data_IF_598933412505
#
_entry.id   IF_598933412505
#
_cell.length_a   1.000
_cell.length_b   1.000
_cell.length_c   1.000
_cell.angle_alpha   90.00
_cell.angle_beta   90.00
_cell.angle_gamma   90.00
#
_symmetry.space_group_name_H-M   'P 1'
#
loop_
_entity.id
_entity.type
_entity.pdbx_description
1 polymer ?
#
# COMPACT_ATOMS: atom_id res chain seq x y z
N UNK A 1 40.37 54.77 0.92
CA UNK A 1 41.10 52.90 1.30
C UNK A 1 40.00 52.30 1.24
N UNK A 2 38.59 52.52 0.65
CA UNK A 2 37.90 51.35 0.83
C UNK A 2 37.64 50.74 -0.20
N UNK A 3 38.31 51.53 -1.55
CA UNK A 3 38.15 50.57 -2.89
C UNK A 3 38.68 49.31 -3.21
N UNK A 4 40.11 49.10 -2.84
CA UNK A 4 41.01 48.06 -2.63
C UNK A 4 40.54 46.71 -1.61
N UNK A 5 39.35 46.90 -1.01
CA UNK A 5 38.64 45.14 -0.17
C UNK A 5 37.80 44.77 -0.73
N UNK A 6 37.10 46.06 -1.81
CA UNK A 6 35.79 45.40 -2.68
C UNK A 6 36.37 44.47 -3.87
N UNK A 7 37.21 44.92 -4.28
CA UNK A 7 37.77 44.49 -5.31
C UNK A 7 38.44 42.79 -5.28
N UNK A 8 38.83 42.38 -4.16
CA UNK A 8 39.62 41.62 -3.50
C UNK A 8 39.12 40.77 -3.11
N UNK A 9 37.63 41.12 -2.47
CA UNK A 9 36.73 40.10 -2.11
C UNK A 9 35.75 39.10 -3.46
N UNK A 10 35.45 40.15 -4.21
CA UNK A 10 34.99 39.69 -5.63
C UNK A 10 35.56 39.31 -6.64
N UNK A 11 37.16 39.54 -6.70
CA UNK A 11 37.73 37.88 -6.80
C UNK A 11 38.25 36.93 -6.40
N UNK A 12 38.05 36.76 -5.10
CA UNK A 12 37.69 35.57 -4.40
C UNK A 12 36.35 34.73 -4.63
N UNK A 13 35.50 35.27 -4.91
CA UNK A 13 34.36 34.89 -5.09
C UNK A 13 34.36 34.19 -6.77
N UNK A 14 34.99 35.05 -7.18
CA UNK A 14 35.44 34.73 -8.74
C UNK A 14 35.77 33.29 -8.83
N UNK A 15 37.11 33.50 -8.03
CA UNK A 15 38.26 32.07 -7.87
C UNK A 15 37.17 30.61 -7.05
N UNK A 16 36.62 31.32 -6.57
CA UNK A 16 35.47 29.98 -5.70
C UNK A 16 34.65 29.33 -6.68
N UNK A 17 34.01 30.21 -7.40
CA UNK A 17 33.37 29.68 -8.76
C UNK A 17 33.80 29.13 -9.66
N UNK A 18 34.81 29.27 -9.90
CA UNK A 18 35.81 28.81 -10.93
C UNK A 18 36.34 27.31 -10.53
N UNK A 19 36.77 27.34 -9.36
CA UNK A 19 37.35 26.08 -8.45
C UNK A 19 36.12 25.09 -8.88
N UNK A 20 34.46 25.73 -8.72
CA UNK A 20 33.85 24.63 -8.13
C UNK A 20 33.03 24.04 -9.63
N UNK A 21 33.32 25.11 -10.52
CA UNK A 21 32.85 24.86 -11.94
C UNK A 21 33.90 23.92 -12.70
N UNK A 22 35.44 23.69 -12.24
CA UNK A 22 36.03 23.42 -12.52
C UNK A 22 36.33 21.37 -11.81
N UNK A 23 35.54 21.65 -10.66
CA UNK A 23 35.64 20.24 -9.79
C UNK A 23 34.39 19.97 -10.86
N UNK A 24 32.84 20.10 -10.97
CA UNK A 24 32.26 19.85 -11.92
C UNK A 24 32.48 19.21 -12.70
N UNK A 25 33.09 20.18 -13.42
CA UNK A 25 33.81 19.41 -15.02
C UNK A 25 34.65 18.09 -14.64
N UNK A 26 35.75 18.17 -13.80
CA UNK A 26 35.88 16.97 -13.78
C UNK A 26 35.20 15.75 -12.99
N UNK A 27 33.90 15.75 -12.06
CA UNK A 27 33.19 14.92 -12.34
C UNK A 27 32.58 14.54 -13.32
N UNK A 28 32.55 15.01 -14.40
CA UNK A 28 31.49 15.67 -15.30
C UNK A 28 32.28 13.95 -16.59
N UNK A 29 33.67 14.62 -16.84
CA UNK A 29 34.42 14.16 -17.29
C UNK A 29 34.70 12.39 -16.54
N UNK A 30 34.77 12.41 -15.95
CA UNK A 30 34.71 10.77 -14.79
C UNK A 30 33.84 10.35 -15.37
N UNK A 31 32.08 10.87 -14.87
CA UNK A 31 31.37 10.10 -15.36
C UNK A 31 30.99 9.97 -16.92
N UNK A 32 31.62 10.73 -17.95
CA UNK A 32 31.61 9.84 -19.49
C UNK A 32 32.39 8.75 -19.40
N UNK A 33 33.54 8.96 -18.73
CA UNK A 33 35.01 8.12 -19.18
C UNK A 33 34.03 6.41 -18.42
N UNK A 34 33.34 6.51 -17.49
CA UNK A 34 32.90 5.65 -16.43
C UNK A 34 31.81 5.14 -17.99
N UNK A 35 31.16 5.84 -18.31
CA UNK A 35 29.83 5.76 -19.12
C UNK A 35 30.24 4.58 -20.68
N UNK A 36 31.91 5.14 -21.41
CA UNK A 36 32.29 4.71 -22.13
C UNK A 36 32.92 3.61 -21.66
N UNK A 37 33.65 3.24 -20.89
CA UNK A 37 33.85 1.66 -20.49
C UNK A 37 33.09 0.78 -20.19
N UNK A 38 31.46 1.58 -19.46
CA UNK A 38 30.40 0.31 -19.82
C UNK A 38 29.79 0.05 -21.00
N UNK A 39 29.52 1.16 -21.23
CA UNK A 39 29.40 0.64 -23.31
C UNK A 39 30.29 -0.12 -23.69
N UNK A 40 31.82 -0.58 -23.98
CA UNK A 40 32.59 -1.30 -24.12
C UNK A 40 32.58 -2.59 -23.49
N UNK A 41 32.55 -2.66 -22.37
CA UNK A 41 31.94 -3.83 -21.31
C UNK A 41 30.44 -4.62 -21.49
N UNK A 42 29.58 -3.88 -22.31
CA UNK A 42 28.29 -4.23 -22.53
C UNK A 42 28.40 -4.86 -24.01
N UNK A 43 28.69 -3.96 -24.79
CA UNK A 43 29.19 -4.46 -26.32
C UNK A 43 29.99 -5.77 -26.40
N UNK A 44 30.97 -6.03 -25.60
CA UNK A 44 31.81 -6.96 -25.32
C UNK A 44 30.67 -8.76 -25.22
N UNK A 45 29.89 -8.12 -23.76
CA UNK A 45 28.94 -8.98 -23.33
C UNK A 45 27.96 -9.48 -24.24
N UNK A 46 27.42 -8.66 -24.92
CA UNK A 46 26.66 -8.86 -26.17
C UNK A 46 26.76 -9.55 -27.47
N UNK A 47 28.32 -9.11 -27.88
CA UNK A 47 28.67 -9.91 -28.16
C UNK A 47 28.98 -11.54 -28.32
N UNK A 48 29.18 -11.80 -26.80
CA UNK A 48 29.80 -13.20 -26.59
C UNK A 48 28.44 -13.82 -26.02
N UNK A 49 27.44 -13.37 -25.63
CA UNK A 49 26.08 -13.94 -25.40
C UNK A 49 25.21 -14.03 -27.00
N UNK A 50 25.98 -13.44 -27.76
CA UNK A 50 25.15 -13.88 -29.22
C UNK A 50 25.60 -14.76 -29.61
N UNK A 51 27.00 -14.95 -29.74
CA UNK A 51 27.74 -15.98 -30.54
C UNK A 51 27.58 -17.66 -29.65
N UNK A 52 27.25 -17.45 -28.14
CA UNK A 52 26.92 -18.65 -27.26
C UNK A 52 25.34 -18.72 -27.71
N UNK A 53 24.68 -18.05 -27.91
CA UNK A 53 23.01 -18.38 -28.37
C UNK A 53 23.06 -18.99 -30.12
N UNK A 54 23.95 -18.29 -31.17
CA UNK A 54 24.56 -18.88 -32.53
C UNK A 54 24.61 -20.80 -32.15
N UNK A 55 25.63 -20.55 -31.27
CA UNK A 55 26.53 -22.22 -31.01
C UNK A 55 25.32 -22.83 -30.73
N UNK A 56 24.43 -22.55 -29.77
CA UNK A 56 23.56 -23.35 -28.79
C UNK A 56 22.66 -23.83 -30.44
N UNK A 57 22.24 -22.98 -30.80
CA UNK A 57 21.13 -23.29 -32.19
C UNK A 57 21.93 -23.97 -33.09
N UNK A 58 23.27 -24.30 -33.23
CA UNK A 58 24.03 -25.06 -34.41
C UNK A 58 23.49 -25.97 -33.72
N UNK A 59 24.18 -26.39 -32.16
CA UNK A 59 23.97 -27.93 -31.91
C UNK A 59 22.87 -28.55 -31.96
N UNK A 60 21.48 -27.88 -31.61
CA UNK A 60 20.18 -28.12 -32.06
C UNK A 60 19.83 -28.66 -33.48
N UNK A 61 20.04 -27.67 -34.17
CA UNK A 61 20.21 -27.87 -35.59
C UNK A 61 20.82 -29.25 -35.90
N UNK A 62 22.15 -29.52 -35.85
CA UNK A 62 23.17 -30.70 -35.81
C UNK A 62 22.40 -31.71 -35.14
N UNK A 63 21.79 -32.19 -34.45
CA UNK A 63 21.20 -33.14 -33.34
C UNK A 63 20.19 -33.40 -34.61
N UNK A 64 19.02 -32.35 -34.32
CA UNK A 64 17.80 -32.74 -35.63
C UNK A 64 17.95 -33.10 -36.52
N UNK A 65 19.38 -32.72 -37.30
CA UNK A 65 19.79 -33.57 -39.03
C UNK A 65 20.09 -34.93 -38.07
N UNK A 66 21.13 -34.89 -37.26
CA UNK A 66 21.20 -36.70 -36.81
C UNK A 66 19.97 -37.50 -37.33
N UNK A 67 18.80 -37.05 -36.05
CA UNK A 67 18.57 -37.90 -35.74
C UNK A 67 16.99 -37.78 -36.86
N UNK A 68 16.79 -37.19 -37.75
CA UNK A 68 16.28 -36.82 -39.52
C UNK A 68 16.86 -38.42 -40.31
N UNK A 69 18.56 -37.99 -40.30
CA UNK A 69 19.03 -38.99 -41.02
C UNK A 69 18.87 -40.32 -40.75
N UNK A 70 18.76 -40.22 -39.11
CA UNK A 70 18.51 -41.85 -38.80
C UNK A 70 17.43 -42.26 -38.82
N UNK A 71 16.28 -41.37 -38.96
CA UNK A 71 14.99 -41.94 -39.69
C UNK A 71 14.70 -42.17 -40.79
N UNK A 72 15.61 -41.81 -41.38
CA UNK A 72 15.45 -41.96 -43.22
C UNK A 72 16.24 -42.93 -43.44
N UNK A 73 17.34 -43.50 -42.28
CA UNK A 73 18.03 -45.07 -42.86
C UNK A 73 17.54 -46.06 -42.02
N UNK A 74 16.54 -45.79 -41.11
CA UNK A 74 16.02 -46.78 -40.69
C UNK A 74 14.85 -47.09 -41.70
N UNK A 75 13.61 -46.03 -41.57
CA UNK A 75 12.75 -46.65 -42.91
C UNK A 75 13.51 -47.12 -44.24
N UNK A 76 14.72 -46.56 -44.76
CA UNK A 76 15.12 -47.46 -45.68
C UNK A 76 15.52 -49.12 -45.50
N UNK A 77 16.14 -49.10 -44.54
CA UNK A 77 16.37 -50.76 -43.83
C UNK A 77 14.86 -51.39 -43.48
N UNK A 78 14.28 -50.71 -42.96
CA UNK A 78 12.45 -51.46 -43.08
C UNK A 78 11.87 -51.84 -44.72
N UNK A 79 11.93 -50.58 -45.14
CA UNK A 79 11.56 -50.82 -46.60
C UNK A 79 12.31 -52.20 -47.40
N UNK A 80 14.09 -52.10 -47.15
CA UNK A 80 14.32 -53.15 -48.08
C UNK A 80 14.01 -54.23 -47.39
N UNK A 81 14.09 -54.34 -46.16
CA UNK A 81 13.65 -56.20 -45.87
C UNK A 81 12.40 -56.19 -46.28
N UNK A 82 11.44 -55.66 -45.79
CA UNK A 82 9.92 -56.26 -46.93
C UNK A 82 10.45 -56.65 -48.01
N UNK A 83 10.98 -55.67 -48.92
CA UNK A 83 10.97 -55.78 -50.59
C UNK A 83 11.85 -57.53 -50.43
N UNK A 84 12.60 -57.63 -49.79
CA UNK A 84 13.44 -58.43 -49.72
C UNK A 84 12.71 -60.18 -49.34
N UNK A 85 12.02 -59.70 -48.24
CA UNK A 85 11.18 -61.09 -47.87
C UNK A 85 9.87 -61.36 -49.22
N UNK A 86 9.79 -60.15 -49.81
CA UNK A 86 8.70 -60.03 -51.00
C UNK A 86 9.45 -61.11 -52.07
N UNK A 87 10.53 -60.94 -52.22
CA UNK A 87 11.25 -61.55 -53.26
C UNK A 87 11.65 -63.61 -52.70
N UNK A 88 12.34 -62.99 -51.27
CA UNK A 88 12.37 -64.83 -50.86
C UNK A 88 11.36 -65.38 -51.18
N UNK A 89 9.80 -65.06 -50.83
CA UNK A 89 8.45 -65.28 -51.08
C UNK A 89 7.81 -65.65 -52.79
N UNK A 90 8.73 -64.88 -53.51
CA UNK A 90 8.05 -65.27 -54.95
C UNK A 90 9.49 -66.41 -55.26
N UNK A 91 10.76 -66.06 -55.25
CA UNK A 91 11.54 -67.23 -55.63
C UNK A 91 11.34 -68.34 -54.76
N UNK A 92 10.52 -68.75 -53.56
CA UNK A 92 10.21 -70.11 -53.32
C UNK A 92 9.06 -70.51 -53.77
N UNK A 93 7.69 -69.43 -54.10
CA UNK A 93 6.77 -70.11 -55.17
C UNK A 93 7.00 -70.44 -56.37
N UNK A 94 8.02 -69.94 -57.38
CA UNK A 94 8.02 -70.13 -58.57
C UNK A 94 9.06 -71.69 -59.04
N UNK A 95 9.29 -72.84 -57.28
CA UNK A 95 9.65 -73.64 -57.48
C UNK A 95 8.56 -74.95 -57.27
N UNK A 96 7.08 -74.16 -57.68
CA UNK A 96 5.97 -75.06 -57.76
C UNK A 96 4.77 -74.46 -58.88
N UNK A 97 4.92 -75.58 -59.88
CA UNK A 97 4.47 -75.65 -61.04
C UNK A 97 2.99 -75.68 -61.59
N UNK A 98 2.22 -75.34 -60.07
CA UNK A 98 0.74 -75.65 -60.37
C UNK A 98 0.38 -74.36 -59.97
N UNK A 99 0.58 -72.83 -59.57
CA UNK A 99 0.34 -71.71 -58.63
C UNK A 99 0.63 -70.51 -60.09
N UNK A 100 -0.28 -69.93 -61.04
CA UNK A 100 0.20 -68.71 -61.30
C UNK A 100 -0.05 -67.34 -59.87
N UNK A 101 0.86 -67.46 -59.40
CA UNK A 101 0.73 -66.07 -58.35
C UNK A 101 0.75 -64.82 -59.43
N UNK A 102 -0.33 -63.92 -59.43
CA UNK A 102 0.04 -62.87 -59.74
C UNK A 102 -0.07 -61.95 -58.68
N UNK A 103 1.45 -61.76 -58.06
CA UNK A 103 1.85 -61.02 -57.26
C UNK A 103 1.92 -59.37 -57.98
N UNK A 104 0.95 -58.56 -57.69
CA UNK A 104 1.11 -57.26 -57.65
C UNK A 104 1.48 -56.48 -56.48
N UNK A 105 3.00 -56.86 -56.27
CA UNK A 105 3.23 -55.58 -55.49
C UNK A 105 3.38 -53.86 -55.94
N UNK A 106 2.33 -53.21 -55.07
CA UNK A 106 1.81 -52.34 -54.77
C UNK A 106 3.65 -51.26 -54.19
N UNK A 107 4.79 -51.12 -55.59
CA UNK A 107 5.68 -50.38 -54.52
C UNK A 107 5.20 -48.94 -55.11
N UNK A 108 4.58 -48.46 -53.95
CA UNK A 108 3.88 -47.42 -54.13
C UNK A 108 4.45 -46.06 -53.49
N UNK A 109 5.46 -46.96 -52.44
CA UNK A 109 5.94 -45.52 -51.73
C UNK A 109 7.83 -45.98 -51.54
N UNK A 110 8.76 -45.38 -52.20
CA UNK A 110 10.01 -45.44 -53.16
C UNK A 110 10.39 -44.60 -52.27
N UNK A 111 9.54 -43.93 -50.96
CA UNK A 111 10.39 -42.57 -50.38
C UNK A 111 10.70 -41.85 -50.68
N UNK A 112 10.12 -41.32 -51.86
CA UNK A 112 9.89 -40.05 -52.27
C UNK A 112 9.50 -38.99 -51.98
N UNK A 113 8.25 -39.19 -51.17
CA UNK A 113 7.61 -38.54 -49.78
C UNK A 113 8.08 -38.33 -49.15
N UNK A 114 9.85 -38.55 -48.17
CA UNK A 114 10.49 -37.96 -47.67
C UNK A 114 10.69 -36.77 -47.51
N UNK A 115 10.55 -35.59 -47.54
CA UNK A 115 10.83 -34.10 -48.16
C UNK A 115 10.56 -33.71 -46.85
N UNK A 116 11.80 -32.64 -46.60
CA UNK A 116 11.59 -31.70 -45.46
C UNK A 116 11.54 -30.05 -45.99
N UNK A 117 10.50 -29.09 -45.65
CA UNK A 117 10.43 -27.94 -45.74
C UNK A 117 10.51 -27.09 -44.96
N UNK A 118 11.79 -26.44 -44.91
CA UNK A 118 12.52 -25.30 -44.04
C UNK A 118 11.62 -23.98 -44.70
N UNK A 119 10.65 -23.89 -45.44
CA UNK A 119 10.42 -22.54 -45.73
C UNK A 119 9.86 -21.39 -44.99
N UNK A 120 9.05 -22.06 -44.03
CA UNK A 120 8.97 -21.17 -42.57
C UNK A 120 9.89 -20.98 -41.95
N UNK A 121 11.25 -21.78 -41.07
CA UNK A 121 12.40 -21.82 -40.28
C UNK A 121 13.38 -20.81 -40.89
N UNK A 122 13.21 -20.82 -42.58
CA UNK A 122 13.82 -19.92 -43.07
C UNK A 122 13.86 -18.35 -43.14
N UNK A 123 11.96 -17.90 -43.34
CA UNK A 123 11.81 -16.83 -43.11
C UNK A 123 11.91 -16.27 -40.87
N UNK A 124 11.86 -17.26 -40.26
CA UNK A 124 11.84 -17.07 -39.10
C UNK A 124 13.22 -16.54 -38.84
N UNK A 125 14.18 -17.07 -39.61
CA UNK A 125 15.72 -17.05 -39.16
C UNK A 125 16.27 -15.70 -39.69
N UNK A 126 15.64 -15.53 -40.97
CA UNK A 126 15.73 -14.30 -41.64
C UNK A 126 15.31 -13.53 -41.13
N UNK A 127 14.37 -13.16 -39.93
CA UNK A 127 13.02 -12.28 -38.92
C UNK A 127 14.26 -11.84 -38.06
N UNK A 128 15.05 -12.61 -37.31
CA UNK A 128 15.85 -12.28 -36.00
C UNK A 128 16.85 -11.06 -36.59
N UNK A 129 16.60 -10.55 -35.11
CA UNK A 129 16.73 -9.31 -34.58
C UNK A 129 17.20 -8.68 -33.37
N UNK A 130 18.00 -7.39 -33.11
CA UNK A 130 18.02 -7.12 -31.90
C UNK A 130 16.76 -6.94 -31.25
N UNK A 131 16.82 -7.31 -30.22
CA UNK A 131 15.40 -6.97 -29.32
C UNK A 131 15.53 -5.21 -29.26
N UNK A 132 14.21 -4.61 -29.64
CA UNK A 132 14.21 -2.91 -29.35
C UNK A 132 13.91 -2.69 -27.63
N UNK A 133 14.41 -1.26 -27.39
CA UNK A 133 14.18 -1.12 -26.45
C UNK A 133 12.36 -0.61 -26.27
N UNK A 134 12.00 -1.59 -25.14
CA UNK A 134 10.64 -1.44 -24.86
C UNK A 134 9.86 0.18 -24.98
N UNK A 135 8.70 0.23 -25.53
CA UNK A 135 8.22 1.80 -25.15
C UNK A 135 7.78 2.04 -23.98
N UNK A 136 7.40 3.38 -23.26
CA UNK A 136 6.81 3.37 -22.47
C UNK A 136 5.35 3.02 -22.35
N UNK A 137 5.10 2.26 -21.07
CA UNK A 137 3.52 1.99 -21.05
C UNK A 137 2.84 3.14 -21.02
N UNK A 138 1.36 2.93 -21.37
CA UNK A 138 0.51 4.10 -20.79
C UNK A 138 -0.36 3.34 -19.79
N UNK A 139 -0.74 4.27 -18.73
CA UNK A 139 -1.58 3.96 -17.57
C UNK A 139 -3.15 4.39 -17.85
N UNK A 140 -4.06 3.14 -17.76
CA UNK A 140 -5.43 3.36 -17.82
C UNK A 140 -6.02 3.50 -17.20
N UNK A 141 -6.50 4.89 -16.64
CA UNK A 141 -7.10 5.43 -15.69
C UNK A 141 -8.46 4.88 -15.42
N UNK A 142 -9.06 4.70 -16.46
CA UNK A 142 -10.66 4.70 -16.79
C UNK A 142 -10.92 2.63 -16.43
N UNK A 143 -9.50 1.91 -16.21
CA UNK A 143 -9.82 0.56 -15.75
C UNK A 143 -8.97 0.72 -14.25
N UNK A 144 -8.16 1.57 -13.83
CA UNK A 144 -7.63 1.85 -12.55
C UNK A 144 -8.89 2.42 -11.59
N UNK A 145 -8.57 1.08 -10.58
CA UNK A 145 -9.82 1.23 -9.67
C UNK A 145 -8.49 1.23 -7.79
N UNK A 146 -9.35 2.47 -7.25
CA UNK A 146 -8.58 2.62 -5.70
C UNK A 146 -9.98 2.26 -4.60
N UNK A 147 -10.04 1.25 -4.07
CA UNK A 147 -11.23 0.90 -3.30
C UNK A 147 -10.83 -0.36 -2.11
N UNK A 148 -11.61 -0.47 -1.26
CA UNK A 148 -11.31 -1.01 -0.14
C UNK A 148 -9.99 -1.32 0.53
N UNK A 149 -9.01 0.12 0.81
CA UNK A 149 -7.77 -0.13 0.93
C UNK A 149 -7.23 -1.05 -0.30
N UNK A 150 -6.90 -1.05 -1.52
CA UNK A 150 -6.43 -1.64 -2.71
C UNK A 150 -6.10 -0.70 -3.55
N UNK A 151 -5.33 -0.28 -4.50
CA UNK A 151 -5.18 -0.18 -5.58
C UNK A 151 -5.38 -1.50 -6.54
N UNK A 152 -5.82 -1.16 -7.68
CA UNK A 152 -5.65 -1.58 -8.47
C UNK A 152 -5.28 -0.94 -9.87
N UNK A 153 -4.38 -1.36 -10.35
CA UNK A 153 -3.25 -0.31 -11.78
C UNK A 153 -3.43 -0.84 -12.90
N UNK A 154 -3.98 -0.20 -13.94
CA UNK A 154 -3.99 -0.91 -15.07
C UNK A 154 -3.06 -0.05 -15.84
N UNK A 155 -2.78 -0.79 -17.56
CA UNK A 155 -2.23 -0.10 -18.18
C UNK A 155 -1.96 -0.96 -19.51
N UNK A 156 -1.44 -0.30 -20.57
CA UNK A 156 -1.52 -0.36 -22.38
C UNK A 156 -0.28 -0.52 -22.69
N UNK A 157 0.13 -1.28 -23.20
CA UNK A 157 1.32 -1.27 -24.13
C UNK A 157 1.05 -0.62 -25.51
N UNK A 158 2.33 -0.06 -25.99
CA UNK A 158 1.97 0.22 -27.54
C UNK A 158 2.53 -0.80 -28.24
N UNK A 159 1.45 -1.03 -29.57
CA UNK A 159 1.65 -1.83 -30.68
C UNK A 159 3.38 -2.23 -30.66
N UNK A 160 3.70 -2.64 -30.50
CA UNK A 160 5.18 -3.80 -30.79
C UNK A 160 6.04 -4.70 -30.37
N UNK A 161 6.65 -5.07 -31.27
CA UNK A 161 7.69 -6.11 -31.50
C UNK A 161 8.50 -6.59 -30.19
N UNK A 162 8.69 -5.79 -28.95
CA UNK A 162 9.69 -5.73 -28.51
C UNK A 162 9.76 -7.30 -27.05
N UNK A 163 8.54 -7.93 -27.63
CA UNK A 163 8.87 -9.34 -26.88
C UNK A 163 9.21 -8.91 -25.02
N UNK A 164 7.89 -8.17 -24.74
CA UNK A 164 8.17 -8.13 -23.29
C UNK A 164 7.65 -9.16 -22.43
N UNK A 165 9.35 -8.83 -20.92
CA UNK A 165 9.34 -10.39 -19.90
C UNK A 165 8.53 -10.12 -19.20
N UNK A 166 8.33 -8.86 -18.41
CA UNK A 166 7.98 -8.11 -17.29
C UNK A 166 7.72 -6.81 -17.72
N UNK A 167 7.13 -5.97 -16.18
CA UNK A 167 6.51 -4.96 -15.68
C UNK A 167 7.19 -4.67 -14.55
N UNK A 168 7.98 -3.07 -14.56
CA UNK A 168 8.23 -3.04 -13.12
C UNK A 168 7.28 -1.82 -12.73
N UNK A 169 6.88 -1.38 -11.63
CA UNK A 169 5.80 -0.79 -11.55
C UNK A 169 6.47 -0.06 -9.99
N UNK A 170 6.30 1.29 -10.15
CA UNK A 170 6.75 1.88 -9.07
C UNK A 170 6.16 3.03 -8.67
N UNK A 171 5.77 3.47 -7.30
CA UNK A 171 4.19 3.94 -6.83
C UNK A 171 5.29 4.86 -5.43
N UNK A 172 4.56 5.87 -5.24
CA UNK A 172 5.20 6.72 -3.71
C UNK A 172 3.97 7.80 -3.50
N UNK A 173 3.74 7.92 -2.11
CA UNK A 173 2.73 8.79 -1.27
C UNK A 173 3.04 10.05 -1.58
N UNK A 174 1.96 10.98 -1.44
CA UNK A 174 1.95 12.46 -1.80
C UNK A 174 0.93 13.03 -1.15
N UNK A 175 1.04 14.39 -0.25
CA UNK A 175 0.33 15.10 -0.13
C UNK A 175 -0.30 16.31 -1.42
N UNK A 176 0.34 15.97 -2.60
CA UNK A 176 0.46 16.66 -3.54
C UNK A 176 -0.33 16.17 -4.50
N UNK A 177 -1.08 17.45 -4.90
CA UNK A 177 -2.38 17.02 -6.38
C UNK A 177 -1.45 17.05 -7.55
N UNK A 178 -1.64 16.27 -8.75
CA UNK A 178 -0.86 16.61 -9.92
C UNK A 178 0.44 15.99 -10.22
N UNK A 179 1.31 16.43 -11.12
CA UNK A 179 1.97 15.81 -11.57
C UNK A 179 3.60 15.64 -10.14
N UNK A 180 4.28 14.14 -10.12
CA UNK A 180 5.48 14.12 -9.01
C UNK A 180 6.36 15.50 -9.22
N UNK A 181 6.26 15.74 -8.16
CA UNK A 181 7.65 17.17 -7.54
C UNK A 181 8.93 16.44 -7.81
N UNK A 182 9.97 17.52 -8.56
CA UNK A 182 11.83 16.57 -8.20
C UNK A 182 12.21 16.66 -6.84
N UNK A 183 11.64 17.82 -5.64
CA UNK A 183 12.13 17.68 -4.66
C UNK A 183 10.99 17.16 -3.43
N UNK A 184 10.21 16.09 -3.66
CA UNK A 184 9.41 15.01 -3.12
C UNK A 184 10.77 13.61 -2.32
N UNK A 185 10.59 14.05 -0.49
CA UNK A 185 11.09 13.35 0.12
C UNK A 185 10.80 11.71 0.12
N UNK A 186 10.09 11.77 -0.36
CA UNK A 186 9.48 10.18 -0.14
C UNK A 186 10.10 8.99 -1.53
N UNK A 187 10.50 8.02 -1.19
CA UNK A 187 11.03 7.41 -2.03
C UNK A 187 9.96 6.63 -3.16
N UNK A 188 10.86 6.14 -4.32
CA UNK A 188 9.68 5.22 -5.06
C UNK A 188 9.89 3.84 -4.30
N UNK A 189 9.07 3.14 -4.17
CA UNK A 189 8.46 1.78 -4.02
C UNK A 189 8.39 1.11 -5.11
N UNK A 190 9.11 0.18 -5.54
CA UNK A 190 9.39 -0.58 -6.79
C UNK A 190 8.82 -1.90 -6.48
N UNK A 191 7.83 -2.47 -7.35
CA UNK A 191 7.63 -3.73 -7.75
C UNK A 191 8.04 -4.48 -9.02
N UNK A 192 8.80 -5.67 -9.02
CA UNK A 192 9.08 -5.82 -10.38
C UNK A 192 8.71 -7.14 -10.36
N UNK A 193 8.99 -7.69 -11.76
CA UNK A 193 8.23 -8.85 -12.14
C UNK A 193 7.23 -9.33 -12.46
N UNK A 194 6.75 -8.02 -12.68
CA UNK A 194 4.91 -8.33 -13.03
C UNK A 194 4.49 -8.60 -14.91
N UNK A 195 3.90 -9.80 -14.94
CA UNK A 195 3.80 -10.62 -16.20
C UNK A 195 2.51 -10.28 -17.24
N UNK A 196 1.56 -9.63 -16.29
CA UNK A 196 0.06 -8.80 -16.75
C UNK A 196 0.15 -7.56 -16.88
N UNK A 197 -0.78 -7.38 -17.53
CA UNK A 197 -1.08 -5.25 -17.88
C UNK A 197 -1.62 -4.85 -16.70
N UNK A 198 -2.02 -5.49 -15.43
CA UNK A 198 -2.41 -5.39 -14.32
C UNK A 198 -2.23 -5.64 -12.81
N UNK A 199 -1.63 -4.88 -12.42
CA UNK A 199 -1.29 -5.44 -10.64
C UNK A 199 -2.40 -4.48 -9.59
N UNK A 200 -2.56 -5.43 -8.64
CA UNK A 200 -3.27 -4.65 -7.61
C UNK A 200 -2.79 -4.61 -6.44
N UNK A 201 -2.35 -3.72 -5.69
CA UNK A 201 -1.77 -3.70 -4.31
C UNK A 201 -2.65 -3.91 -3.26
N UNK A 202 -2.35 -4.42 -2.46
CA UNK A 202 -3.90 -4.95 -1.19
C UNK A 202 -3.11 -4.80 0.20
N UNK A 203 -3.99 -4.59 1.05
CA UNK A 203 -3.64 -4.32 2.47
C UNK A 203 -3.02 -2.61 2.30
N UNK A 204 -3.54 -1.21 2.28
CA UNK A 204 -2.46 -0.43 2.14
C UNK A 204 -3.00 0.09 3.23
N UNK A 205 -2.48 0.93 4.13
CA UNK A 205 -2.44 2.26 4.83
C UNK A 205 -2.46 3.59 3.96
N UNK A 206 -3.39 4.36 4.12
CA UNK A 206 -3.27 5.80 3.34
C UNK A 206 -2.96 6.58 4.59
N UNK A 207 -1.75 7.39 4.22
CA UNK A 207 -0.88 8.23 5.32
C UNK A 207 -1.08 9.67 4.90
N UNK A 208 -1.20 9.43 3.24
CA UNK A 208 -0.82 10.76 2.45
C UNK A 208 -2.13 10.74 1.37
N UNK A 209 -3.23 11.58 1.20
CA UNK A 209 -4.15 12.03 0.28
C UNK A 209 -4.13 11.36 -1.24
N UNK A 210 -2.79 11.46 -1.41
CA UNK A 210 -2.66 10.66 -3.22
C UNK A 210 -1.73 9.97 -2.87
N UNK A 211 -1.49 8.88 -4.12
CA UNK A 211 -0.25 8.32 -4.73
C UNK A 211 0.00 8.44 -5.97
N UNK A 212 1.41 8.62 -6.37
CA UNK A 212 2.14 8.50 -7.80
C UNK A 212 2.08 7.03 -8.11
N UNK A 213 1.99 7.08 -9.33
CA UNK A 213 2.63 5.50 -9.85
C UNK A 213 3.05 5.84 -11.16
N UNK A 214 3.96 4.87 -11.58
CA UNK A 214 4.70 4.71 -13.12
C UNK A 214 4.73 3.70 -13.45
N UNK A 215 4.93 2.98 -14.55
CA UNK A 215 4.83 1.68 -14.93
C UNK A 215 5.87 1.58 -16.38
N UNK A 216 6.86 0.29 -16.34
CA UNK A 216 8.00 0.36 -17.48
C UNK A 216 7.74 -1.31 -17.69
N UNK A 217 8.25 -0.74 -18.95
CA UNK A 217 8.40 -2.20 -19.71
C UNK A 217 9.86 -2.76 -19.75
N UNK A 218 9.92 -4.26 -19.54
CA UNK A 218 11.21 -4.77 -19.59
C UNK A 218 10.66 -6.01 -20.60
N UNK A 219 11.93 -6.04 -21.20
CA UNK A 219 12.54 -7.32 -22.46
C UNK A 219 13.72 -8.02 -21.52
N UNK A 220 13.98 -9.14 -21.66
CA UNK A 220 15.45 -10.18 -21.69
C UNK A 220 16.78 -8.76 -21.50
N UNK A 221 16.43 -7.96 -22.41
CA UNK A 221 17.51 -7.40 -22.94
C UNK A 221 17.98 -6.01 -21.99
N UNK A 222 17.09 -5.38 -21.53
CA UNK A 222 16.81 -3.82 -20.96
C UNK A 222 15.77 -3.46 -20.48
N UNK A 223 15.29 -2.45 -19.35
CA UNK A 223 14.04 -1.67 -19.59
C UNK A 223 14.15 -0.82 -19.99
N UNK A 224 12.64 -0.62 -20.39
CA UNK A 224 12.25 0.78 -21.22
C UNK A 224 12.04 1.76 -20.09
N UNK A 225 11.81 3.22 -21.09
CA UNK A 225 11.07 4.38 -20.50
C UNK A 225 10.16 4.33 -19.45
N UNK A 226 9.75 4.94 -18.33
CA UNK A 226 8.63 5.14 -17.40
C UNK A 226 7.98 5.45 -18.10
N UNK A 227 6.38 4.78 -18.12
CA UNK A 227 5.37 6.13 -18.36
C UNK A 227 5.24 7.31 -18.17
N UNK A 228 4.84 8.14 -18.41
CA UNK A 228 3.98 9.37 -17.70
C UNK A 228 3.28 9.05 -16.88
N UNK A 229 4.21 9.37 -15.27
CA UNK A 229 3.17 9.18 -14.30
C UNK A 229 2.07 9.42 -13.48
N UNK A 230 1.32 8.93 -13.49
CA UNK A 230 -0.09 9.37 -12.76
C UNK A 230 -0.19 9.28 -11.00
N UNK A 231 -0.88 10.32 -10.61
CA UNK A 231 -1.65 10.35 -9.49
C UNK A 231 -2.93 10.06 -9.02
N UNK A 232 -3.18 9.05 -8.37
CA UNK A 232 -4.75 8.78 -7.27
C UNK A 232 -5.00 9.41 -6.33
N UNK A 233 -6.22 9.68 -5.95
CA UNK A 233 -6.79 10.28 -5.27
C UNK A 233 -7.01 9.07 -4.00
N UNK A 234 -6.49 8.89 -2.68
CA UNK A 234 -7.09 7.85 -2.11
C UNK A 234 -7.75 7.51 -1.16
N UNK A 235 -8.40 8.66 -1.44
CA UNK A 235 -10.50 9.24 -0.87
C UNK A 235 -10.20 8.53 0.99
N UNK A 236 -9.30 8.56 1.10
CA UNK A 236 -9.00 7.72 2.98
C UNK A 236 -8.89 8.52 3.94
N UNK A 237 -9.52 8.69 4.85
CA UNK A 237 -9.93 9.70 6.34
C UNK A 237 -8.39 9.80 6.51
N UNK A 238 -7.50 10.29 6.86
CA UNK A 238 -5.89 10.13 8.12
C UNK A 238 -6.16 11.40 8.33
N UNK A 239 -6.26 11.29 10.15
CA UNK A 239 -5.91 11.93 11.10
C UNK A 239 -4.83 11.62 12.62
N UNK A 240 -4.70 12.21 13.00
CA UNK A 240 -3.80 11.49 14.39
C UNK A 240 -4.47 12.16 15.63
N UNK A 241 -4.07 11.67 16.50
CA UNK A 241 -4.68 11.83 17.64
C UNK A 241 -3.77 13.17 18.60
N UNK A 242 -4.61 13.99 19.03
CA UNK A 242 -4.24 15.64 18.98
C UNK A 242 -3.97 15.49 20.63
N UNK A 243 -2.57 15.67 21.00
CA UNK A 243 -1.79 14.84 22.68
C UNK A 243 -2.79 16.36 23.29
N UNK A 244 -2.80 17.20 22.72
CA UNK A 244 -3.10 18.95 23.14
C UNK A 244 -4.63 18.23 23.90
N UNK A 245 -5.37 17.87 23.16
CA UNK A 245 -6.70 17.62 23.74
C UNK A 245 -6.97 16.75 24.99
N UNK A 246 -5.57 15.76 25.15
CA UNK A 246 -5.96 14.83 25.70
C UNK A 246 -5.97 15.07 27.39
N UNK A 247 -6.97 14.36 27.96
CA UNK A 247 -7.10 14.24 29.81
C UNK A 247 -5.29 13.82 30.10
N UNK A 248 -4.68 14.68 31.18
CA UNK A 248 -3.74 14.91 31.71
C UNK A 248 -3.42 13.18 32.48
N UNK A 249 -3.97 12.09 32.42
CA UNK A 249 -4.04 10.99 32.64
C UNK A 249 -4.32 9.95 31.47
N UNK A 250 -3.94 10.10 30.17
CA UNK A 250 -4.13 9.60 29.38
C UNK A 250 -2.42 9.79 28.74
N UNK A 251 -1.89 8.93 28.28
CA UNK A 251 -1.03 8.71 26.95
C UNK A 251 -1.01 8.79 25.64
N UNK A 252 -0.64 9.65 24.79
CA UNK A 252 -1.20 9.18 23.81
C UNK A 252 0.42 9.21 22.63
N UNK A 253 0.56 7.97 22.19
CA UNK A 253 1.52 7.77 21.40
C UNK A 253 1.33 7.20 19.94
N UNK A 254 1.37 8.16 18.88
CA UNK A 254 0.70 8.01 17.44
C UNK A 254 -1.04 7.67 17.58
N UNK A 255 -1.01 6.80 17.26
CA UNK A 255 -2.49 6.60 16.95
C UNK A 255 -2.94 5.44 18.26
N UNK A 256 -1.75 5.13 19.17
CA UNK A 256 -2.31 4.45 20.26
C UNK A 256 -2.62 5.65 21.90
N UNK A 257 -3.50 5.01 22.86
CA UNK A 257 -3.44 5.86 23.71
C UNK A 257 -3.65 4.66 24.89
N UNK A 258 -3.16 5.20 26.25
CA UNK A 258 -2.81 4.34 26.99
C UNK A 258 -3.23 4.87 28.64
N UNK A 259 -4.24 4.34 30.00
CA UNK A 259 -4.41 5.07 30.61
C UNK A 259 -3.35 5.16 31.58
N UNK A 260 -2.90 6.53 32.33
CA UNK A 260 -1.90 6.41 33.36
C UNK A 260 -2.32 6.82 34.60
N UNK A 261 -2.46 5.97 35.53
CA UNK A 261 -2.78 6.56 36.84
C UNK A 261 -2.16 7.71 37.90
N UNK A 262 -0.62 7.73 36.97
CA UNK A 262 0.37 8.52 37.66
C UNK A 262 0.95 9.89 37.01
N UNK A 263 0.11 10.07 35.56
CA UNK A 263 -0.05 10.82 34.38
C UNK A 263 0.49 12.79 35.23
N UNK A 264 -0.87 13.13 36.02
CA UNK A 264 -1.31 13.80 36.54
C UNK A 264 -0.23 14.29 37.93
N UNK A 265 0.29 13.35 38.31
CA UNK A 265 1.45 13.79 39.50
C UNK A 265 2.55 14.36 39.22
N UNK A 266 2.85 13.71 37.39
CA UNK A 266 4.64 14.02 36.97
C UNK A 266 4.01 15.09 36.24
N UNK A 267 3.28 16.09 36.20
CA UNK A 267 3.13 17.13 35.68
C UNK A 267 3.50 18.24 36.72
N UNK A 268 2.72 17.95 37.71
CA UNK A 268 3.01 18.67 39.06
C UNK A 268 4.72 18.62 39.24
N UNK A 269 5.01 17.85 40.10
CA UNK A 269 6.62 17.42 39.97
C UNK A 269 7.24 18.00 38.96
N UNK A 270 7.31 18.69 37.78
CA UNK A 270 7.82 19.30 36.84
C UNK A 270 7.85 20.24 36.04
N UNK A 271 6.14 20.84 37.16
CA UNK A 271 5.75 22.41 36.95
C UNK A 271 6.41 23.34 38.54
N UNK A 272 6.87 22.04 39.18
CA UNK A 272 7.39 22.80 40.74
C UNK A 272 8.84 22.70 40.49
N UNK A 273 9.52 22.20 40.01
CA UNK A 273 11.09 22.39 39.49
C UNK A 273 11.50 23.43 38.43
N UNK A 274 10.40 23.91 37.26
CA UNK A 274 10.78 24.58 36.55
C UNK A 274 10.57 26.10 37.39
N UNK A 275 9.87 26.09 38.13
CA UNK A 275 9.89 27.40 38.93
C UNK A 275 10.66 27.50 40.39
N UNK A 276 11.82 26.45 40.26
CA UNK A 276 12.90 26.53 41.60
C UNK A 276 13.77 27.19 41.37
N UNK A 277 14.04 27.61 39.86
CA UNK A 277 15.69 28.01 39.92
C UNK A 277 15.25 29.93 39.38
N UNK A 278 15.26 30.07 40.69
CA UNK A 278 15.62 31.80 40.62
C UNK A 278 15.19 32.63 41.81
N UNK A 279 16.43 32.35 42.73
CA UNK A 279 16.22 33.42 44.03
C UNK A 279 17.49 33.05 45.11
N UNK A 280 18.25 33.79 44.94
CA UNK A 280 19.80 33.66 45.64
C UNK A 280 18.97 33.94 47.03
N UNK A 281 19.70 33.03 48.08
CA UNK A 281 19.22 33.29 49.49
C UNK A 281 20.28 34.53 50.05
N UNK A 282 19.56 35.48 51.18
CA UNK A 282 20.55 36.28 51.90
C UNK A 282 19.45 35.92 53.78
N UNK A 283 20.35 35.44 54.37
CA UNK A 283 19.78 35.31 55.69
C UNK A 283 19.88 36.35 56.72
N UNK A 284 18.65 36.23 57.71
CA UNK A 284 18.05 36.62 58.81
C UNK A 284 17.34 36.13 59.71
N UNK A 285 17.79 36.07 60.98
CA UNK A 285 17.53 35.03 62.11
C UNK A 285 16.31 36.18 62.87
N UNK A 286 15.51 35.29 63.27
CA UNK A 286 15.25 35.18 65.02
C UNK A 286 13.52 35.03 65.09
N UNK A 287 12.89 34.28 66.24
CA UNK A 287 12.26 33.15 67.16
C UNK A 287 10.50 33.65 67.40
N UNK A 288 10.33 33.18 66.88
CA UNK A 288 9.08 32.67 67.97
C UNK A 288 7.53 32.93 67.65
N UNK A 289 6.80 32.17 67.41
CA UNK A 289 5.67 31.98 68.34
C UNK A 289 4.71 30.88 67.95
N UNK A 290 4.49 29.62 68.47
CA UNK A 290 3.64 28.83 68.20
C UNK A 290 2.17 29.62 68.81
N UNK A 291 1.66 29.17 68.00
CA UNK A 291 -0.24 29.18 68.59
C UNK A 291 -0.87 27.91 67.75
N UNK A 292 -0.98 26.78 68.42
CA UNK A 292 -2.10 25.85 68.27
C UNK A 292 -3.47 26.32 68.10
N UNK A 293 -4.25 26.33 66.81
CA UNK A 293 -5.69 26.23 66.61
C UNK A 293 -6.21 24.93 66.25
N UNK A 294 -7.15 23.87 66.40
CA UNK A 294 -7.24 22.96 66.73
C UNK A 294 -7.85 22.46 65.36
N UNK A 295 -7.64 21.44 64.95
CA UNK A 295 -7.76 20.55 63.33
C UNK A 295 -9.46 20.01 63.33
N UNK A 296 -10.37 20.76 63.45
CA UNK A 296 -11.84 19.97 62.58
C UNK A 296 -11.45 18.83 61.97
N UNK A 297 -11.44 17.50 62.15
CA UNK A 297 -11.73 16.37 61.03
C UNK A 297 -13.05 16.38 60.81
N UNK A 298 -12.87 16.87 59.47
CA UNK A 298 -13.88 16.78 58.57
C UNK A 298 -14.07 15.41 57.59
N UNK A 299 -15.23 14.20 58.21
CA UNK A 299 -15.08 13.30 58.09
C UNK A 299 -15.11 13.27 55.99
N UNK A 300 -14.00 12.99 55.58
CA UNK A 300 -14.26 12.66 54.52
C UNK A 300 -15.53 11.68 54.09
N UNK A 301 -16.82 11.84 53.39
CA UNK A 301 -17.74 11.01 52.69
C UNK A 301 -17.15 10.85 51.37
N UNK A 302 -16.70 9.21 51.03
CA UNK A 302 -17.07 9.03 49.93
C UNK A 302 -16.45 8.70 48.82
N UNK A 303 -16.12 7.46 49.06
CA UNK A 303 -14.93 7.69 47.21
C UNK A 303 -16.06 7.09 46.03
N UNK A 304 -17.19 7.66 45.88
CA UNK A 304 -17.91 7.91 44.88
C UNK A 304 -18.00 8.85 43.99
N UNK A 305 -18.11 9.89 44.18
CA UNK A 305 -18.10 10.84 43.28
C UNK A 305 -17.07 11.31 42.58
N UNK A 306 -16.16 10.50 42.38
CA UNK A 306 -14.55 10.85 41.73
C UNK A 306 -14.52 10.31 40.46
N UNK A 307 -15.65 9.34 40.06
CA UNK A 307 -15.69 8.32 38.83
C UNK A 307 -16.70 9.19 37.78
N UNK A 308 -17.24 10.04 38.45
CA UNK A 308 -18.58 10.65 37.45
C UNK A 308 -18.07 12.15 37.06
N UNK A 309 -17.11 12.68 37.75
CA UNK A 309 -16.43 13.85 37.05
C UNK A 309 -15.29 13.96 36.11
N UNK A 310 -14.95 12.81 36.05
CA UNK A 310 -13.48 12.85 35.18
C UNK A 310 -13.79 12.55 33.92
N UNK A 311 -13.41 12.79 32.88
CA UNK A 311 -13.16 12.46 31.34
C UNK A 311 -11.93 12.70 30.53
N UNK A 312 -11.81 11.32 30.80
CA UNK A 312 -10.49 10.13 30.22
C UNK A 312 -10.67 10.30 28.39
N UNK A 313 -10.90 11.99 27.69
CA UNK A 313 -10.87 11.88 26.34
C UNK A 313 -9.81 12.52 25.49
N UNK A 314 -9.87 12.39 24.57
CA UNK A 314 -9.15 12.61 23.62
C UNK A 314 -9.70 12.59 22.03
N UNK A 315 -9.46 13.90 21.75
CA UNK A 315 -9.86 14.20 20.04
C UNK A 315 -8.50 13.91 19.37
N UNK A 316 -9.32 13.35 17.96
CA UNK A 316 -8.40 13.67 16.50
C UNK A 316 -8.53 15.27 16.13
N UNK A 317 -6.91 15.20 15.12
CA UNK A 317 -6.86 16.82 14.62
C UNK A 317 -7.55 16.83 13.21
N UNK A 318 -8.33 16.27 13.13
CA UNK A 318 -8.51 16.53 11.42
C UNK A 318 -10.37 16.86 11.84
N UNK A 319 -10.80 17.81 11.29
CA UNK A 319 -12.12 17.77 11.08
C UNK A 319 -12.75 17.82 9.96
N UNK A 320 -14.22 17.07 10.76
CA UNK A 320 -15.15 16.64 9.28
C UNK A 320 -15.98 17.35 8.85
N UNK A 321 -16.12 18.04 8.29
CA UNK A 321 -16.95 18.90 7.64
C UNK A 321 -17.91 19.23 6.41
N UNK A 322 -17.28 17.79 5.73
CA UNK A 322 -17.86 17.07 4.57
C UNK A 322 -17.92 15.85 4.02
N UNK A 323 -18.07 14.95 3.46
CA UNK A 323 -17.92 13.71 2.44
C UNK A 323 -18.11 12.58 3.62
N UNK A 324 -17.89 11.75 3.25
CA UNK A 324 -17.49 10.14 4.16
C UNK A 324 -16.68 9.62 4.38
N UNK A 325 -16.53 9.57 5.80
CA UNK A 325 -15.27 9.21 6.01
C UNK A 325 -15.25 7.92 7.27
N UNK A 326 -14.47 7.13 7.13
CA UNK A 326 -14.45 5.70 7.71
C UNK A 326 -12.91 5.48 8.69
N UNK A 327 -12.48 5.02 9.90
CA UNK A 327 -11.51 4.73 11.06
C UNK A 327 -12.28 3.38 11.59
N UNK A 328 -11.10 2.89 12.14
CA UNK A 328 -11.19 1.65 13.23
C UNK A 328 -10.46 1.87 14.16
N UNK A 329 -11.10 1.47 15.52
CA UNK A 329 -10.60 1.35 16.59
C UNK A 329 -10.79 0.13 17.28
N UNK A 330 -9.43 -0.76 17.65
CA UNK A 330 -9.20 -1.67 18.31
C UNK A 330 -8.91 -1.30 19.91
N UNK A 331 -9.85 -1.58 21.01
CA UNK A 331 -9.35 -1.36 22.56
C UNK A 331 -9.04 -2.70 23.07
N UNK A 332 -8.38 -2.47 24.65
CA UNK A 332 -8.24 -3.20 25.01
C UNK A 332 -9.09 -4.21 25.98
N UNK A 333 -9.67 -5.18 25.85
CA UNK A 333 -10.75 -6.01 26.50
C UNK A 333 -10.46 -5.77 28.13
N UNK A 334 -9.85 -5.29 28.54
CA UNK A 334 -9.28 -5.53 30.10
C UNK A 334 -10.12 -4.00 30.76
N UNK A 335 -10.31 -3.23 29.75
CA UNK A 335 -10.34 -1.73 29.87
C UNK A 335 -11.63 -1.59 31.10
N UNK A 336 -11.92 -0.71 31.93
CA UNK A 336 -12.65 -0.69 33.07
C UNK A 336 -13.45 0.39 32.20
N UNK A 337 -13.66 0.83 31.49
CA UNK A 337 -14.64 1.69 30.01
C UNK A 337 -13.64 2.13 28.86
N UNK A 338 -14.63 2.19 27.43
CA UNK A 338 -14.04 2.38 26.70
C UNK A 338 -15.27 2.95 26.07
N UNK A 339 -15.19 4.18 25.11
CA UNK A 339 -15.71 5.24 23.86
C UNK A 339 -15.20 5.35 22.57
N UNK A 340 -15.83 5.70 22.02
CA UNK A 340 -15.37 5.60 20.44
C UNK A 340 -16.87 6.54 19.75
N UNK A 341 -16.42 8.13 18.95
CA UNK A 341 -17.41 8.40 18.25
C UNK A 341 -16.70 9.72 17.67
N UNK A 342 -17.84 10.50 17.74
CA UNK A 342 -17.59 12.16 17.20
C UNK A 342 -17.48 13.43 18.22
N UNK A 343 -17.30 14.23 18.33
CA UNK A 343 -17.23 15.98 19.05
C UNK A 343 -17.41 16.73 18.59
N UNK A 344 -18.31 17.39 18.23
CA UNK A 344 -17.45 19.14 17.96
C UNK A 344 -16.65 19.52 19.34
N UNK A 345 -16.00 20.30 18.99
CA UNK A 345 -14.65 21.10 18.71
C UNK A 345 -14.59 21.67 20.61
N UNK A 346 -16.12 22.27 20.45
CA UNK A 346 -16.57 22.98 21.87
C UNK A 346 -16.44 21.76 22.76
N UNK A 347 -16.63 20.63 22.86
CA UNK A 347 -16.90 20.02 23.99
C UNK A 347 -15.55 20.23 24.75
N UNK A 348 -16.06 20.06 26.22
CA UNK A 348 -15.62 20.56 27.21
C UNK A 348 -14.37 19.69 27.60
N UNK A 349 -13.13 19.97 28.19
CA UNK A 349 -12.23 19.16 29.21
C UNK A 349 -12.41 18.45 29.66
N UNK A 350 -13.35 18.73 31.14
CA UNK A 350 -14.63 17.71 31.50
C UNK A 350 -15.50 17.24 31.45
N UNK A 351 -16.24 17.55 30.09
CA UNK A 351 -17.43 16.62 29.22
C UNK A 351 -16.97 15.58 29.27
N UNK A 352 -18.12 14.43 29.54
CA UNK A 352 -17.98 13.14 29.22
C UNK A 352 -19.12 12.86 28.21
N UNK A 353 -17.77 11.71 27.31
CA UNK A 353 -18.37 11.49 25.92
C UNK A 353 -19.95 11.04 25.88
N UNK A 354 -20.27 11.46 24.89
CA UNK A 354 -22.33 11.49 25.20
C UNK A 354 -23.04 11.85 25.67
N UNK A 355 -22.58 12.71 26.85
CA UNK A 355 -23.73 13.32 27.84
C UNK A 355 -24.27 14.23 27.33
N UNK A 356 -22.96 15.24 26.54
CA UNK A 356 -23.53 16.88 26.03
C UNK A 356 -24.09 16.12 24.42
N UNK A 357 -24.79 17.46 24.14
CA UNK A 357 -25.61 17.59 22.61
C UNK A 357 -24.33 17.83 21.87
N UNK A 358 -23.13 18.28 22.23
CA UNK A 358 -21.55 18.06 21.37
C UNK A 358 -20.78 16.91 20.98
N UNK A 359 -21.62 15.65 21.70
CA UNK A 359 -20.75 14.55 21.13
C UNK A 359 -21.83 13.39 21.01
N UNK A 360 -21.51 12.19 20.42
CA UNK A 360 -22.00 11.33 20.48
C UNK A 360 -20.99 9.73 20.31
N UNK A 361 -21.37 8.67 20.81
CA UNK A 361 -20.55 8.10 20.81
C UNK A 361 -20.68 6.35 21.26
N UNK A 362 -20.44 5.49 20.81
CA UNK A 362 -20.62 4.37 21.73
C UNK A 362 -19.53 3.44 23.05
N UNK A 363 -20.41 3.55 23.76
CA UNK A 363 -19.87 3.68 25.25
C UNK A 363 -19.76 1.95 26.03
N UNK A 364 -18.59 1.11 26.05
CA UNK A 364 -18.30 0.20 26.65
C UNK A 364 -18.45 0.74 28.29
N UNK A 365 -18.72 -0.01 29.41
CA UNK A 365 -18.44 -0.26 31.04
C UNK A 365 -18.41 -1.32 30.96
N UNK A 366 -17.35 -1.81 31.78
CA UNK A 366 -16.68 -3.18 32.06
C UNK A 366 -16.56 -3.41 33.47
N UNK A 367 -17.28 -1.86 34.37
CA UNK A 367 -16.30 -1.70 35.75
C UNK A 367 -17.27 -2.84 37.04
N UNK A 368 -18.48 -2.57 36.98
CA UNK A 368 -19.30 -3.40 38.00
C UNK A 368 -20.12 -4.25 37.06
N UNK A 369 -20.71 -4.14 36.13
CA UNK A 369 -21.76 -4.23 35.64
C UNK A 369 -21.34 -3.93 33.67
N UNK A 370 -21.01 -4.79 32.84
CA UNK A 370 -21.28 -5.20 32.02
C UNK A 370 -22.20 -4.13 30.89
N UNK A 371 -22.19 -3.33 30.33
CA UNK A 371 -23.02 -2.49 29.79
C UNK A 371 -22.10 -1.86 28.11
N UNK A 372 -23.09 -2.14 27.29
CA UNK A 372 -22.78 -1.50 26.23
C UNK A 372 -23.99 -0.94 25.41
N UNK A 373 -23.57 0.67 24.97
CA UNK A 373 -24.51 1.67 24.59
C UNK A 373 -24.29 2.19 23.56
N UNK A 374 -25.09 3.10 23.01
CA UNK A 374 -25.31 4.34 22.29
C UNK A 374 -25.40 5.08 23.08
N UNK A 375 -24.75 6.35 23.38
CA UNK A 375 -25.05 7.73 24.14
C UNK A 375 -24.58 9.31 22.98
N UNK A 376 -25.95 10.15 23.46
CA UNK A 376 -25.34 11.31 22.82
C UNK A 376 -26.51 11.84 23.79
N UNK A 377 -26.33 13.16 24.40
CA UNK A 377 -26.85 14.06 25.13
C UNK A 377 -27.81 13.77 26.24
N UNK A 378 -26.88 12.98 27.02
CA UNK A 378 -27.07 12.32 28.35
C UNK A 378 -28.33 10.95 27.57
N UNK A 379 -28.77 10.80 26.60
CA UNK A 379 -29.83 9.96 26.28
C UNK A 379 -28.54 8.54 26.25
N UNK A 380 -29.04 7.23 26.81
CA UNK A 380 -28.23 6.15 26.41
C UNK A 380 -29.52 5.06 26.12
N UNK A 381 -28.99 4.31 24.83
CA UNK A 381 -29.56 3.58 24.04
C UNK A 381 -28.76 2.24 24.59
N UNK A 382 -29.29 1.43 24.95
CA UNK A 382 -28.88 -0.07 25.07
C UNK A 382 -28.48 -1.13 23.86
N UNK A 383 -27.39 -1.72 23.53
CA UNK A 383 -27.44 -2.32 22.16
C UNK A 383 -27.11 -3.76 22.65
N UNK A 384 -27.86 -4.60 22.42
CA UNK A 384 -27.90 -5.99 22.72
C UNK A 384 -27.47 -7.00 21.23
N UNK A 385 -25.99 -6.80 21.64
CA UNK A 385 -25.34 -7.07 20.26
C UNK A 385 -24.14 -7.24 21.34
N UNK A 386 -22.74 -8.63 20.60
CA UNK A 386 -21.98 -8.85 21.24
C UNK A 386 -20.66 -8.04 21.18
N UNK A 387 -20.04 -7.14 21.93
CA UNK A 387 -18.86 -6.15 21.86
C UNK A 387 -18.42 -6.76 21.00
N UNK A 388 -17.69 -5.95 19.84
CA UNK A 388 -16.57 -6.53 18.94
C UNK A 388 -14.83 -6.28 19.50
N UNK A 389 -14.37 -7.13 18.78
CA UNK A 389 -13.17 -6.07 19.42
C UNK A 389 -12.14 -5.22 18.67
N UNK A 390 -12.78 -4.82 17.85
CA UNK A 390 -12.55 -3.87 16.87
C UNK A 390 -14.16 -3.28 16.33
N UNK A 391 -13.78 -1.91 16.64
CA UNK A 391 -15.40 -1.07 16.10
C UNK A 391 -14.89 0.11 15.32
N UNK A 392 -15.50 -0.42 13.82
CA UNK A 392 -15.66 0.83 12.26
C UNK A 392 -16.55 1.99 12.45
N UNK A 393 -15.96 3.13 12.46
CA UNK A 393 -16.79 3.75 12.77
C UNK A 393 -17.13 4.74 11.33
N UNK A 394 -17.95 4.62 10.84
CA UNK A 394 -18.42 5.44 9.67
C UNK A 394 -19.38 6.49 9.86
N UNK A 395 -18.55 8.34 9.53
CA UNK A 395 -19.12 9.29 9.71
C UNK A 395 -19.41 9.58 7.85
N UNK A 396 -20.64 10.12 7.66
CA UNK A 396 -21.35 10.68 6.17
C UNK A 396 -22.09 12.40 6.99
N UNK A 397 -20.95 13.08 6.94
CA UNK A 397 -21.26 14.50 7.57
C UNK A 397 -22.79 14.92 6.33
N UNK A 398 -22.46 15.02 5.09
CA UNK A 398 -24.02 15.65 4.43
C UNK A 398 -25.09 15.03 4.79
N UNK A 399 -25.31 13.78 4.66
CA UNK A 399 -26.55 13.05 4.95
C UNK A 399 -26.77 12.37 6.15
N UNK A 400 -25.82 13.22 7.26
CA UNK A 400 -26.14 13.45 8.97
C UNK A 400 -26.64 11.78 9.71
N UNK A 401 -25.59 11.23 8.66
CA UNK A 401 -25.50 9.89 10.06
C UNK A 401 -24.34 9.76 10.44
N UNK A 402 -23.72 8.93 11.68
CA UNK A 402 -23.13 8.45 12.22
C UNK A 402 -23.40 6.75 12.75
N UNK A 403 -22.54 6.02 11.85
CA UNK A 403 -22.68 4.20 12.54
C UNK A 403 -21.66 3.72 12.55
N UNK A 404 -21.88 2.59 13.55
CA UNK A 404 -20.62 1.57 14.03
C UNK A 404 -20.93 0.50 13.33
N UNK A 405 -19.66 -0.25 13.15
CA UNK A 405 -19.97 -1.40 12.87
C UNK A 405 -18.66 -2.20 13.54
N UNK A 406 -18.74 -3.65 13.56
CA UNK A 406 -18.06 -4.84 13.86
C UNK A 406 -16.88 -4.90 12.46
N UNK A 407 -15.80 -4.53 12.97
CA UNK A 407 -14.86 -3.97 11.82
C UNK A 407 -14.45 -5.20 10.93
N UNK A 408 -14.42 -6.73 11.70
CA UNK A 408 -13.84 -7.59 11.74
C UNK A 408 -15.22 -8.25 10.21
N UNK A 409 -16.40 -8.75 10.59
CA UNK A 409 -18.10 -8.70 10.36
C UNK A 409 -18.60 -7.71 9.49
N UNK A 410 -18.29 -6.22 9.51
CA UNK A 410 -19.19 -5.18 9.02
C UNK A 410 -20.96 -4.91 9.31
N UNK A 411 -21.46 -6.01 10.49
CA UNK A 411 -22.12 -5.86 11.16
C UNK A 411 -22.12 -4.60 11.56
N UNK A 412 -23.72 -3.95 11.26
CA UNK A 412 -23.75 -2.51 11.90
C UNK A 412 -24.36 -2.47 13.18
N UNK A 413 -23.93 -2.47 14.25
CA UNK A 413 -24.27 -2.33 15.56
C UNK A 413 -24.83 -0.78 16.06
N UNK A 414 -24.90 0.48 15.69
CA UNK A 414 -26.03 1.20 15.75
C UNK A 414 -25.41 2.41 14.42
N UNK A 415 -26.39 3.34 14.55
CA UNK A 415 -26.78 4.36 13.95
C UNK A 415 -27.28 5.87 14.01
N UNK A 416 -26.49 6.64 14.61
CA UNK A 416 -26.95 8.21 15.05
C UNK A 416 -27.42 8.40 13.69
N UNK A 417 -29.09 9.06 13.12
CA UNK A 417 -29.78 10.36 12.43
C UNK A 417 -29.62 11.28 13.23
N UNK A 418 -28.55 12.33 12.95
CA UNK A 418 -27.90 13.76 13.26
C UNK A 418 -27.70 14.15 12.22
N UNK A 419 -28.45 15.71 12.11
CA UNK A 419 -27.79 16.92 11.44
C UNK A 419 -26.93 17.82 12.12
N UNK A 420 -25.56 17.28 11.66
CA UNK A 420 -24.77 18.46 12.19
C UNK A 420 -24.38 19.68 11.80
N UNK A 421 -24.00 20.55 13.10
CA UNK A 421 -24.20 22.20 12.71
C UNK A 421 -23.13 22.55 12.54
N UNK A 422 -22.16 21.44 13.15
CA UNK A 422 -20.58 21.94 13.46
C UNK A 422 -19.77 20.71 12.65
N UNK A 423 -18.98 21.27 12.27
CA UNK A 423 -17.82 20.53 11.75
C UNK A 423 -17.64 19.52 13.24
N UNK A 424 -17.43 17.90 13.12
CA UNK A 424 -17.06 17.24 14.16
C UNK A 424 -15.66 16.51 14.30
N UNK A 425 -15.00 16.12 15.24
CA UNK A 425 -13.70 15.59 15.34
C UNK A 425 -14.07 14.31 15.81
N UNK A 426 -13.12 13.41 15.25
CA UNK A 426 -12.91 11.59 16.00
C UNK A 426 -12.66 11.56 17.44
N UNK A 427 -13.98 11.09 18.15
CA UNK A 427 -13.39 11.25 19.53
C UNK A 427 -13.19 10.28 20.41
N UNK A 428 -12.66 10.13 21.36
CA UNK A 428 -12.19 8.57 21.99
C UNK A 428 -12.23 8.47 23.59
N UNK A 429 -12.48 8.06 24.27
CA UNK A 429 -12.53 7.98 25.95
C UNK A 429 -11.82 6.14 26.37
N UNK A 430 -10.66 6.26 26.93
CA UNK A 430 -10.75 5.33 27.63
C UNK A 430 -10.18 5.42 28.99
N UNK A 431 -10.48 4.27 30.45
CA UNK A 431 -10.54 4.62 31.33
C UNK A 431 -9.67 3.17 32.01
N UNK A 432 -8.74 3.21 33.03
CA UNK A 432 -7.61 1.73 32.80
C UNK A 432 -7.64 0.78 32.11
N UNK A 433 -7.31 1.27 30.58
CA UNK A 433 -6.68 0.56 29.65
C UNK A 433 -6.48 1.28 28.61
N UNK A 434 -6.13 0.81 27.54
CA UNK A 434 -5.81 1.05 26.58
C UNK A 434 -6.51 1.14 25.04
N UNK A 435 -6.26 1.76 23.92
CA UNK A 435 -6.71 1.63 22.49
C UNK A 435 -6.08 2.27 21.13
N UNK A 436 -6.05 1.22 20.26
CA UNK A 436 -5.32 1.40 19.36
C UNK A 436 -5.86 1.94 17.75
N UNK A 437 -6.41 3.28 17.54
CA UNK A 437 -7.30 3.93 16.04
C UNK A 437 -6.00 3.55 14.98
N UNK A 438 -6.60 3.30 13.76
CA UNK A 438 -6.25 2.67 12.41
C UNK A 438 -7.21 3.55 11.66
N UNK A 439 -6.15 4.90 11.36
CA UNK A 439 -6.79 6.04 10.42
C UNK A 439 -6.44 5.41 8.95
N UNK A 440 -6.57 6.49 8.09
CA UNK A 440 -6.32 5.94 6.56
C UNK A 440 -6.77 4.79 5.63
N UNK A 441 -8.04 4.75 5.90
CA UNK A 441 -8.88 3.40 5.65
C UNK A 441 -10.01 4.32 4.82
N UNK A 442 -10.37 3.91 3.91
CA UNK A 442 -11.76 3.78 3.26
C UNK A 442 -12.53 3.54 3.57
N UNK A 443 -13.95 4.13 3.42
CA UNK A 443 -15.09 3.22 3.22
C UNK A 443 -15.50 1.87 3.00
N UNK A 444 -15.51 1.02 3.80
CA UNK A 444 -15.18 -0.49 2.85
C UNK A 444 -16.53 -0.41 1.86
N UNK A 445 -16.71 -1.08 0.75
CA UNK A 445 -17.89 -1.37 0.32
C UNK A 445 -18.85 -2.04 0.90
N UNK A 446 -18.57 -3.20 1.34
CA UNK A 446 -19.72 -3.67 2.01
C UNK A 446 -20.72 -2.68 3.13
N UNK A 447 -19.82 -1.35 3.64
CA UNK A 447 -20.68 -0.99 4.66
C UNK A 447 -21.52 0.20 3.63
N UNK A 448 -21.16 0.76 2.43
CA UNK A 448 -21.74 1.47 1.72
C UNK A 448 -22.49 1.00 1.05
N UNK A 449 -22.80 -0.79 0.38
CA UNK A 449 -24.00 -1.60 0.38
C UNK A 449 -25.42 -1.21 1.44
N UNK A 450 -24.70 -1.81 2.67
CA UNK A 450 -25.53 -1.87 3.46
C UNK A 450 -26.49 -0.45 3.89
N UNK A 451 -25.64 0.48 3.88
CA UNK A 451 -26.39 1.98 3.78
C UNK A 451 -27.31 2.86 2.80
N UNK A 452 -27.24 2.26 1.28
CA UNK A 452 -28.09 2.28 0.47
C UNK A 452 -29.12 1.40 0.59
N UNK A 453 -29.40 -0.19 1.17
CA UNK A 453 -30.05 -0.51 2.03
C UNK A 453 -31.13 -0.37 2.95
N UNK A 454 -30.99 0.36 3.63
CA UNK A 454 -31.20 1.15 5.14
C UNK A 454 -31.74 2.36 4.20
N UNK A 455 -31.55 3.10 3.77
CA UNK A 455 -32.12 4.63 2.79
C UNK A 455 -33.37 3.90 2.11
N UNK A 456 -33.31 3.26 1.18
CA UNK A 456 -34.14 2.57 0.07
C UNK A 456 -35.74 1.65 1.54
N UNK A 457 -35.18 1.57 1.98
CA UNK A 457 -36.28 1.02 3.18
C UNK A 457 -37.03 1.86 3.73
N UNK A 458 -36.39 3.29 3.73
CA UNK A 458 -36.97 3.94 4.99
C UNK A 458 -38.11 5.06 3.92
N UNK A 459 -38.14 4.96 2.54
CA UNK A 459 -38.52 5.66 1.55
C UNK A 459 -39.37 4.87 0.85
N UNK A 460 -39.73 3.54 1.24
CA UNK A 460 -40.94 2.86 0.92
C UNK A 460 -42.01 2.47 1.98
N UNK A 461 -41.67 3.41 3.37
CA UNK A 461 -42.83 3.05 4.00
C UNK A 461 -43.43 5.10 4.42
N UNK A 462 -44.21 5.49 3.05
CA UNK A 462 -45.32 6.07 3.66
C UNK A 462 -46.70 5.41 3.06
N UNK A 463 -47.71 5.54 3.23
CA UNK A 463 -48.88 5.72 2.55
C UNK A 463 -49.69 6.59 1.75
#
# INVERSE_FOLDING_TARGET
>A
MGDRGAGQESLRKIITTLAVKNEEIQNFIYSLKQMVQNVEANSARAQQDLEAEFQSLYALLDELKEDMVMKIKQERASRTYELQAAKQIKDSVTMAPAFRLSLKAKVSDNMSNLMVDFAQERRLLQALAFLPVPSAPEIDLEESLVADNCVTLAWRMPDEDSKIDHYVLEYRRTNFEGPPRAKEDQPWMVIEGIKGTEYTLTGLRFDMKYMNFRVRACNKAVAGDFSEPVTLETKAFVFRLDASTCHQNLRVEEMSVEWDATGGKLQDVKAREKDGKGRTASPANSPARVVQSPKRMSLGRGGRDRFTAESYTVLGDTLIDGDEHYWEVRYDRDSKAFGVGVAYRSLGKFDQLGKTPASWCLHLNNWLQVSFSAKHNNKAKALDVPVPDCIGVHCNFHEGFLSFYNARTKQLLHTFKTKFSQPVLPAFMVWCGSFQVTSGLQVPSAVRCLQKRNSTASSSSLP
#
